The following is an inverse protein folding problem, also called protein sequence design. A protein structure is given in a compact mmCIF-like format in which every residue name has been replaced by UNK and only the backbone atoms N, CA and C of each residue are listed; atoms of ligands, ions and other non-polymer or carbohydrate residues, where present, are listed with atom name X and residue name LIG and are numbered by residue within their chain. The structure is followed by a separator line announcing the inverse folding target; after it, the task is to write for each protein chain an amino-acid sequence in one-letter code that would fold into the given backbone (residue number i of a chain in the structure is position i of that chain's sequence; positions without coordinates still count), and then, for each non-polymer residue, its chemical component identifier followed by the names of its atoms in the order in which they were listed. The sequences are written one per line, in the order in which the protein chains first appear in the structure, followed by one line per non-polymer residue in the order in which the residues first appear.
data_IF_355725493696
#
_entry.id   IF_355725493696
#
_cell.length_a   1.000
_cell.length_b   1.000
_cell.length_c   1.000
_cell.angle_alpha   90.00
_cell.angle_beta   90.00
_cell.angle_gamma   90.00
#
_symmetry.space_group_name_H-M   'P 1'
#
loop_
_entity.id
_entity.type
_entity.pdbx_description
1 polymer ?
#
# COMPACT_ATOMS: atom_id res chain seq x y z
N UNK A 1 -9.31 -1.50 -6.95
CA UNK A 1 -9.98 -1.51 -5.80
C UNK A 1 -9.78 -0.56 -4.78
N UNK A 2 -10.57 0.61 -4.38
CA UNK A 2 -10.53 1.78 -3.68
C UNK A 2 -10.71 1.18 -2.14
N UNK A 3 -9.73 1.37 -1.38
CA UNK A 3 -9.35 0.74 -0.33
C UNK A 3 -9.86 2.62 0.73
N UNK A 4 -10.24 2.76 1.48
CA UNK A 4 -9.80 4.54 2.27
C UNK A 4 -9.66 3.69 3.52
N UNK A 5 -8.53 4.12 4.22
CA UNK A 5 -7.83 3.89 5.37
C UNK A 5 -7.87 5.42 6.13
N UNK A 6 -8.03 5.39 7.05
CA UNK A 6 -8.05 6.65 8.51
C UNK A 6 -6.45 6.14 9.00
N UNK A 7 -6.42 7.42 9.59
CA UNK A 7 -4.78 7.43 10.51
C UNK A 7 -5.29 7.40 11.70
N UNK A 8 -4.91 6.42 12.35
CA UNK A 8 -5.22 6.47 13.67
C UNK A 8 -3.87 6.25 14.55
N UNK A 9 -3.38 7.06 15.58
CA UNK A 9 -2.36 6.93 16.85
C UNK A 9 -2.29 5.59 17.64
N UNK A 10 -1.30 4.47 17.51
CA UNK A 10 -1.08 3.03 18.25
C UNK A 10 -1.28 3.74 19.93
N UNK A 11 -1.98 3.52 20.89
CA UNK A 11 -2.34 4.10 22.29
C UNK A 11 -2.05 2.66 23.07
N UNK A 12 -0.59 2.51 23.26
CA UNK A 12 0.11 1.38 23.73
C UNK A 12 1.15 1.63 24.59
N UNK A 13 0.74 1.64 26.05
CA UNK A 13 1.88 2.56 27.32
C UNK A 13 3.05 2.24 27.44
N UNK A 14 3.95 2.92 27.14
CA UNK A 14 5.91 2.64 27.80
C UNK A 14 6.40 2.98 26.65
N UNK A 15 7.15 3.99 26.48
CA UNK A 15 8.43 4.72 26.61
C UNK A 15 8.86 4.84 24.53
N UNK A 16 8.52 4.78 23.89
CA UNK A 16 8.81 4.59 22.24
C UNK A 16 7.85 5.26 21.41
N UNK A 17 8.57 5.55 20.14
CA UNK A 17 8.52 6.26 18.61
C UNK A 17 7.16 5.69 18.57
N UNK A 18 5.33 6.43 18.58
CA UNK A 18 4.53 6.01 18.30
C UNK A 18 4.36 5.62 16.69
N UNK A 19 4.03 3.98 17.14
CA UNK A 19 3.63 2.98 16.09
C UNK A 19 2.41 3.65 15.09
N UNK A 20 2.58 4.66 14.15
CA UNK A 20 1.58 5.31 13.39
C UNK A 20 1.12 4.05 12.38
N UNK A 21 -0.12 3.89 11.76
CA UNK A 21 -0.52 2.93 10.96
C UNK A 21 -1.64 3.42 10.10
N UNK A 22 -1.50 2.80 8.97
CA UNK A 22 -3.12 3.10 8.17
C UNK A 22 -4.37 1.77 8.57
N UNK A 23 -4.95 2.49 9.38
CA UNK A 23 -6.07 1.50 9.56
C UNK A 23 -7.14 1.56 8.14
N UNK A 24 -7.21 0.56 7.67
CA UNK A 24 -8.39 -0.01 6.67
C UNK A 24 -9.49 -0.97 6.75
N UNK A 25 -10.45 -0.14 6.68
CA UNK A 25 -11.81 -0.43 6.84
C UNK A 25 -12.95 -0.26 6.16
N UNK A 26 -12.69 -0.06 4.77
CA UNK A 26 -13.63 0.58 4.22
C UNK A 26 -13.32 0.59 2.94
N UNK A 27 -14.20 0.35 1.75
CA UNK A 27 -14.12 0.14 0.16
C UNK A 27 -14.94 1.50 -0.17
N UNK A 28 -14.47 1.85 -1.61
CA UNK A 28 -15.45 2.61 -2.84
C UNK A 28 -15.76 1.65 -3.74
N UNK A 29 -17.66 1.63 -3.30
CA UNK A 29 -17.81 1.18 -4.74
C UNK A 29 -18.87 1.82 -5.52
N UNK A 30 -18.21 2.29 -6.55
CA UNK A 30 -19.31 3.44 -7.57
C UNK A 30 -19.22 4.82 -6.67
N UNK A 31 -18.49 4.89 -5.68
CA UNK A 31 -18.45 6.69 -5.05
C UNK A 31 -19.40 6.75 -3.84
N UNK A 32 -19.80 5.03 -3.46
CA UNK A 32 -20.64 5.00 -2.33
C UNK A 32 -19.97 3.81 -0.97
N UNK A 33 -19.40 4.36 -0.21
CA UNK A 33 -18.69 3.94 1.04
C UNK A 33 -19.02 2.73 1.45
N UNK A 34 -18.51 1.72 1.40
CA UNK A 34 -19.06 0.43 2.32
C UNK A 34 -18.28 -0.04 3.58
N UNK A 35 -18.69 -1.34 4.11
CA UNK A 35 -17.83 -1.99 5.25
C UNK A 35 -17.21 -2.80 3.83
N UNK A 36 -15.49 -3.22 3.40
CA UNK A 36 -15.08 -4.40 3.05
C UNK A 36 -16.02 -5.81 2.75
N UNK A 37 -16.21 -6.53 1.88
CA UNK A 37 -16.64 -7.27 1.65
C UNK A 37 -16.20 -8.85 3.11
N UNK A 38 -14.90 -8.82 2.99
CA UNK A 38 -14.34 -10.05 3.50
C UNK A 38 -13.86 -8.93 4.91
N UNK A 39 -13.27 -10.03 6.02
CA UNK A 39 -12.65 -9.66 7.12
C UNK A 39 -11.04 -9.35 6.96
N UNK A 40 -10.69 -9.97 6.18
CA UNK A 40 -9.24 -10.12 5.68
C UNK A 40 -8.42 -8.94 4.69
N UNK A 41 -9.68 -7.88 4.45
CA UNK A 41 -9.91 -6.20 3.56
C UNK A 41 -9.82 -5.29 5.10
N UNK A 42 -9.83 -5.64 5.77
CA UNK A 42 -9.91 -5.02 6.98
C UNK A 42 -8.61 -4.85 7.77
N UNK A 43 -7.79 -4.13 7.86
CA UNK A 43 -6.16 -4.72 8.63
C UNK A 43 -5.66 -3.22 9.07
N UNK A 44 -4.22 -3.16 9.64
CA UNK A 44 -3.57 -2.08 9.61
C UNK A 44 -2.13 -2.37 8.89
N UNK A 45 -2.07 -1.48 8.28
CA UNK A 45 -0.62 -1.06 7.61
C UNK A 45 0.18 -0.14 8.15
N UNK A 46 1.58 -1.06 9.00
CA UNK A 46 2.74 0.25 9.23
C UNK A 46 3.23 0.84 7.90
N UNK A 47 4.14 1.61 7.76
CA UNK A 47 4.99 2.54 7.18
C UNK A 47 5.82 3.13 7.91
N UNK A 48 6.94 3.29 7.02
CA UNK A 48 8.25 3.91 7.89
C UNK A 48 7.65 5.54 7.99
N UNK A 49 8.43 6.23 9.18
CA UNK A 49 7.93 7.74 9.92
C UNK A 49 8.22 8.38 8.71
N UNK A 50 9.27 8.56 8.39
CA UNK A 50 8.93 9.87 7.04
C UNK A 50 8.02 9.35 6.13
N UNK A 51 7.19 7.88 5.71
CA UNK A 51 5.78 8.43 5.16
C UNK A 51 5.00 8.66 5.80
N UNK A 52 5.13 8.56 6.73
CA UNK A 52 3.53 9.31 8.06
C UNK A 52 3.46 10.59 7.87
N UNK A 53 4.49 11.21 8.08
CA UNK A 53 5.32 12.38 8.12
C UNK A 53 4.53 13.43 7.08
N UNK A 54 4.82 12.56 5.64
CA UNK A 54 4.51 13.11 4.51
C UNK A 54 2.87 13.18 4.04
N UNK A 55 2.38 11.57 4.73
CA UNK A 55 0.81 11.57 4.99
C UNK A 55 0.15 12.70 5.73
N UNK A 56 1.03 12.55 6.99
CA UNK A 56 0.11 14.32 7.96
C UNK A 56 0.30 15.31 6.99
N UNK A 57 1.44 15.60 6.71
CA UNK A 57 1.32 17.07 5.80
C UNK A 57 0.42 17.37 4.69
N UNK A 58 0.64 16.20 4.17
CA UNK A 58 -0.85 16.31 3.07
C UNK A 58 -1.87 16.38 3.80
N UNK A 59 -2.21 15.73 4.31
CA UNK A 59 -3.93 16.30 5.14
C UNK A 59 -3.81 17.03 6.31
N UNK A 60 -2.71 17.69 6.36
CA UNK A 60 -3.17 18.49 7.19
C UNK A 60 -3.13 19.90 6.12
N UNK A 61 -2.44 20.17 5.29
CA UNK A 61 -2.70 20.92 3.63
C UNK A 61 -4.09 20.63 2.84
N UNK A 62 -4.64 19.44 2.76
CA UNK A 62 -5.67 19.12 2.17
C UNK A 62 -6.60 19.84 3.24
N UNK A 63 -6.81 19.51 4.46
CA UNK A 63 -7.81 19.82 5.42
C UNK A 63 -7.72 22.10 5.36
N UNK A 64 -6.95 22.43 4.99
CA UNK A 64 -6.56 23.94 4.64
C UNK A 64 -6.85 24.67 3.71
N UNK A 65 -6.73 23.42 2.33
CA UNK A 65 -7.47 24.49 1.53
C UNK A 65 -8.45 23.65 0.29
N UNK A 66 -9.09 22.86 1.37
CA UNK A 66 -10.43 21.70 0.45
C UNK A 66 -11.44 21.35 1.79
N UNK A 67 -12.17 21.49 1.05
CA UNK A 67 -13.63 20.69 2.05
C UNK A 67 -12.92 19.59 2.85
N UNK A 68 -13.64 19.23 3.88
CA UNK A 68 -12.74 17.91 4.22
C UNK A 68 -13.91 17.06 5.59
N UNK A 69 -13.87 15.97 5.82
CA UNK A 69 -14.45 15.13 6.77
C UNK A 69 -13.44 14.41 6.96
N UNK A 70 -13.52 14.14 8.73
CA UNK A 70 -12.84 12.77 9.12
C UNK A 70 -12.88 11.31 9.32
N UNK A 71 -13.85 11.37 8.36
CA UNK A 71 -14.67 9.72 8.17
C UNK A 71 -13.63 9.66 6.65
N UNK A 72 -13.46 10.47 6.03
CA UNK A 72 -13.28 10.26 4.77
C UNK A 72 -11.63 9.86 3.77
N UNK A 73 -11.83 9.74 2.57
CA UNK A 73 -10.75 8.67 1.79
C UNK A 73 -9.36 9.90 1.97
N UNK A 74 -8.23 9.01 2.28
CA UNK A 74 -7.15 9.47 2.25
C UNK A 74 -7.10 10.11 1.06
N UNK A 75 -6.89 9.64 -0.22
CA UNK A 75 -6.46 10.34 -1.63
C UNK A 75 -7.89 10.23 -2.21
N UNK A 76 -8.51 11.36 -3.34
CA UNK A 76 -9.74 11.20 -3.34
C UNK A 76 -10.35 12.67 -3.76
N UNK A 77 -10.92 13.18 -4.48
CA UNK A 77 -11.99 14.43 -4.51
C UNK A 77 -13.15 14.56 -3.00
N UNK A 78 -13.46 15.78 -2.65
CA UNK A 78 -14.73 15.53 -1.58
C UNK A 78 -15.76 14.47 -0.96
N UNK A 79 -16.17 13.70 -2.48
CA UNK A 79 -16.89 13.05 -2.20
C UNK A 79 -16.78 11.22 -2.80
N UNK A 80 -15.50 11.45 -3.59
CA UNK A 80 -15.48 10.08 -4.10
C UNK A 80 -14.05 9.49 -4.47
N UNK A 81 -13.34 8.59 -3.96
CA UNK A 81 -12.22 8.18 -4.57
C UNK A 81 -11.88 8.55 -5.98
N UNK A 82 -10.29 8.55 -6.06
CA UNK A 82 -10.26 8.29 -7.89
C UNK A 82 -10.23 7.33 -8.46
N UNK A 83 -10.56 7.05 -9.44
CA UNK A 83 -10.93 5.50 -10.54
C UNK A 83 -9.79 5.35 -10.53
N UNK A 84 -9.95 3.83 -10.44
CA UNK A 84 -8.62 3.56 -10.53
C UNK A 84 -7.63 3.58 -12.38
N UNK A 85 -8.54 3.72 -13.01
CA UNK A 85 -8.26 4.40 -14.68
C UNK A 85 -7.75 5.60 -14.46
N UNK A 86 -7.89 6.61 -13.74
CA UNK A 86 -7.33 8.17 -13.00
C UNK A 86 -6.36 7.70 -12.69
N UNK A 87 -6.05 7.08 -11.80
CA UNK A 87 -4.98 7.17 -10.98
C UNK A 87 -3.53 6.27 -11.90
N UNK A 88 -4.35 5.21 -12.68
CA UNK A 88 -3.16 4.89 -13.80
C UNK A 88 -2.45 5.83 -15.14
N UNK A 89 -3.91 6.69 -15.67
CA UNK A 89 -3.29 7.58 -16.33
C UNK A 89 -2.48 8.74 -15.86
N UNK A 90 -2.50 8.88 -14.53
CA UNK A 90 -1.57 10.01 -13.60
C UNK A 90 -0.21 9.43 -13.57
N UNK A 91 -0.36 8.07 -12.69
CA UNK A 91 1.01 7.24 -12.75
C UNK A 91 2.38 7.67 -14.38
N UNK A 92 1.20 7.05 -15.24
CA UNK A 92 1.78 6.80 -16.51
C UNK A 92 2.29 8.41 -16.71
N UNK A 93 1.56 9.45 -16.31
CA UNK A 93 2.18 10.79 -17.35
C UNK A 93 3.26 11.14 -16.23
N UNK A 94 3.41 10.76 -15.04
CA UNK A 94 3.86 11.12 -14.05
C UNK A 94 5.70 10.22 -14.53
N UNK A 95 5.75 9.26 -14.89
CA UNK A 95 6.53 8.36 -15.54
C UNK A 95 7.25 9.07 -16.79
N UNK A 96 6.39 9.81 -17.71
CA UNK A 96 6.74 9.86 -18.90
C UNK A 96 7.88 11.35 -18.15
N UNK A 97 7.40 12.36 -17.64
CA UNK A 97 7.96 13.56 -17.39
C UNK A 97 9.26 13.07 -16.59
N UNK A 98 9.20 12.08 -15.94
CA UNK A 98 10.43 11.50 -15.40
C UNK A 98 11.40 11.07 -16.43
N UNK A 99 10.97 10.62 -17.47
CA UNK A 99 11.81 10.16 -18.64
C UNK A 99 12.92 11.57 -19.06
N UNK A 100 11.86 12.88 -19.11
CA UNK A 100 11.74 13.63 -19.66
C UNK A 100 13.47 14.32 -19.04
N UNK A 101 13.53 13.89 -17.45
CA UNK A 101 14.87 14.59 -16.69
C UNK A 101 15.68 13.02 -16.89
N UNK A 102 15.70 11.84 -17.82
CA UNK A 102 16.71 11.53 -17.57
C UNK A 102 17.43 11.46 -18.87
N UNK A 103 18.97 11.36 -18.95
CA UNK A 103 19.80 11.16 -19.89
C UNK A 103 19.43 10.49 -21.28
N UNK A 104 19.61 10.88 -22.29
CA UNK A 104 19.21 10.59 -23.42
C UNK A 104 19.66 9.20 -23.40
N UNK A 105 18.34 8.46 -23.93
CA UNK A 105 18.12 6.85 -23.96
C UNK A 105 17.78 6.21 -22.99
N UNK A 106 17.57 6.86 -21.63
CA UNK A 106 17.35 6.20 -20.38
C UNK A 106 15.47 6.14 -20.30
N UNK A 107 14.88 5.31 -20.33
CA UNK A 107 13.19 5.53 -19.70
C UNK A 107 12.87 4.45 -18.28
N UNK A 108 11.86 4.88 -17.62
CA UNK A 108 11.06 4.10 -16.32
C UNK A 108 10.73 3.02 -17.30
N UNK A 109 10.41 1.74 -16.25
CA UNK A 109 9.73 0.58 -17.16
C UNK A 109 8.05 0.93 -17.16
N UNK A 110 7.64 0.62 -18.44
CA UNK A 110 5.95 0.89 -18.49
C UNK A 110 5.31 -0.02 -17.93
N UNK A 111 5.17 0.21 -16.30
CA UNK A 111 3.85 -0.53 -15.55
C UNK A 111 2.88 0.30 -15.59
N UNK A 112 1.66 -0.69 -14.88
CA UNK A 112 0.58 0.41 -14.14
C UNK A 112 0.39 0.36 -12.68
N UNK A 113 0.06 0.63 -12.32
CA UNK A 113 -0.34 1.24 -10.81
C UNK A 113 -0.04 0.08 -9.70
N UNK A 114 -0.95 -0.88 -10.39
CA UNK A 114 -1.18 -1.98 -9.54
C UNK A 114 0.51 -2.97 -9.70
N UNK A 115 0.70 -2.62 -10.63
CA UNK A 115 2.82 -3.65 -10.49
C UNK A 115 3.35 -3.31 -9.37
N UNK A 116 3.15 -1.80 -8.62
CA UNK A 116 3.86 -1.59 -7.31
C UNK A 116 3.25 -2.38 -6.16
N UNK A 117 2.12 -2.84 -6.42
CA UNK A 117 1.73 -4.28 -5.61
C UNK A 117 2.41 -4.82 -5.74
N UNK A 118 2.31 -5.43 -6.43
CA UNK A 118 3.07 -6.76 -6.93
C UNK A 118 4.35 -6.60 -6.72
N UNK A 119 5.42 -5.85 -7.32
CA UNK A 119 6.69 -5.29 -6.71
C UNK A 119 7.16 -5.19 -4.96
N UNK A 120 6.20 -4.39 -4.43
CA UNK A 120 6.28 -4.72 -3.24
C UNK A 120 6.01 -5.94 -2.67
N UNK A 121 4.78 -6.72 -2.82
CA UNK A 121 5.03 -8.43 -2.27
C UNK A 121 6.41 -8.96 -2.90
N UNK A 122 6.67 -8.80 -4.22
CA UNK A 122 7.80 -9.69 -4.80
C UNK A 122 9.15 -9.21 -3.53
N UNK A 123 9.17 -7.72 -3.39
CA UNK A 123 10.14 -7.06 -2.74
C UNK A 123 10.10 -8.07 -0.71
N UNK A 124 9.13 -8.36 -0.47
CA UNK A 124 9.06 -8.94 1.19
C UNK A 124 8.97 -10.11 0.51
N UNK A 125 8.86 -11.05 -0.26
CA UNK A 125 9.40 -12.18 -0.28
C UNK A 125 10.88 -12.62 -0.48
N UNK A 126 11.24 -11.31 -1.36
CA UNK A 126 13.02 -11.50 -1.30
C UNK A 126 13.42 -11.16 0.22
N UNK A 127 13.03 -10.52 1.15
CA UNK A 127 13.82 -10.42 2.67
C UNK A 127 12.72 -11.35 3.05
N UNK A 128 12.30 -12.64 3.02
CA UNK A 128 12.02 -13.49 3.59
C UNK A 128 10.83 -13.53 4.78
N UNK A 129 9.94 -12.22 4.43
CA UNK A 129 8.76 -12.04 5.33
C UNK A 129 7.91 -13.48 4.93
N UNK A 130 7.31 -13.70 5.88
CA UNK A 130 6.41 -15.04 5.20
C UNK A 130 5.03 -14.45 4.67
N UNK A 131 4.58 -15.57 3.79
CA UNK A 131 3.86 -15.36 3.12
C UNK A 131 2.23 -15.44 3.81
N UNK A 132 2.02 -15.60 4.73
CA UNK A 132 1.24 -15.34 5.48
C UNK A 132 0.88 -14.03 6.03
N UNK A 133 1.89 -13.10 6.35
CA UNK A 133 2.26 -12.20 6.67
C UNK A 133 2.19 -11.09 5.49
N UNK A 134 2.86 -11.32 4.44
CA UNK A 134 2.07 -10.44 2.84
C UNK A 134 0.98 -10.51 2.68
N UNK A 135 0.19 -11.49 2.90
CA UNK A 135 -1.04 -12.05 2.30
C UNK A 135 -2.26 -11.29 3.50
N UNK A 136 -1.93 -10.92 4.62
CA UNK A 136 -2.55 -10.48 5.77
C UNK A 136 -2.08 -8.73 5.21
N UNK A 137 -1.07 -8.59 4.96
CA UNK A 137 -0.82 -6.64 4.05
C UNK A 137 -1.64 -6.35 3.30
N UNK A 138 -1.57 -7.51 2.36
CA UNK A 138 -2.18 -7.34 1.35
C UNK A 138 -3.47 -7.33 1.02
N UNK A 139 -4.38 -7.43 2.30
CA UNK A 139 -5.47 -8.00 2.43
C UNK A 139 -6.16 -9.06 1.77
N UNK A 140 -4.97 -10.50 1.38
CA UNK A 140 -5.74 -11.54 0.83
C UNK A 140 -6.28 -12.66 1.83
N UNK A 141 -8.03 -12.83 1.27
CA UNK A 141 -8.30 -13.64 2.58
C UNK A 141 -7.74 -15.39 2.49
N UNK A 142 -6.96 -15.43 1.06
CA UNK A 142 -6.24 -16.90 0.93
C UNK A 142 -5.13 -16.55 0.93
N UNK A 143 -4.05 -17.30 1.76
CA UNK A 143 -2.64 -16.74 1.55
C UNK A 143 -1.90 -17.75 0.42
N UNK A 144 -2.61 -18.51 -0.17
CA UNK A 144 -2.34 -19.14 -1.42
C UNK A 144 -2.24 -18.57 -2.88
N UNK A 145 -3.32 -17.29 -2.73
CA UNK A 145 -2.67 -16.51 -4.04
C UNK A 145 -1.77 -15.83 -4.02
N UNK A 146 -1.14 -15.92 -2.68
CA UNK A 146 0.29 -14.92 -2.75
C UNK A 146 0.92 -15.88 -3.03
N UNK A 147 1.27 -17.15 -1.81
CA UNK A 147 2.28 -18.36 -2.90
C UNK A 147 1.90 -18.60 -4.12
N UNK A 148 0.79 -19.08 -4.80
CA UNK A 148 1.36 -19.01 -6.14
C UNK A 148 2.02 -18.24 -7.27
N UNK A 149 1.71 -16.88 -6.72
CA UNK A 149 2.39 -15.92 -7.27
C UNK A 149 3.69 -15.58 -7.23
N UNK A 150 4.26 -15.67 -6.06
CA UNK A 150 5.57 -15.18 -5.59
C UNK A 150 6.34 -16.24 -4.34
N UNK A 151 5.86 -17.24 -4.49
CA UNK A 151 6.31 -18.51 -3.50
C UNK A 151 7.88 -19.03 -4.69
N UNK A 152 8.22 -18.86 -5.45
CA UNK A 152 8.89 -19.19 -6.63
C UNK A 152 10.20 -18.10 -6.07
N UNK A 153 9.69 -16.96 -5.58
CA UNK A 153 10.68 -16.20 -5.50
C UNK A 153 11.39 -16.02 -4.05
N UNK A 154 11.31 -16.98 -2.84
CA UNK A 154 12.37 -17.63 -2.13
C UNK A 154 13.84 -18.03 -2.35
N UNK A 155 14.50 -17.57 -1.59
CA UNK A 155 16.08 -18.16 -1.86
C UNK A 155 15.91 -19.30 -1.48
N UNK A 156 16.28 -20.38 -1.85
CA UNK A 156 16.52 -21.53 -1.64
C UNK A 156 17.44 -21.93 0.02
N UNK A 157 16.42 -22.45 0.74
CA UNK A 157 17.20 -22.53 1.66
C UNK A 157 18.08 -23.76 2.20
N UNK A 158 17.81 -24.88 1.24
CA UNK A 158 18.44 -26.19 0.96
C UNK A 158 19.94 -26.36 1.49
N UNK A 159 20.49 -25.68 1.46
CA UNK A 159 21.85 -25.85 1.76
C UNK A 159 22.22 -25.26 3.23
N UNK A 160 21.18 -24.15 3.90
CA UNK A 160 21.42 -23.79 4.95
C UNK A 160 20.19 -24.78 5.91
N UNK A 161 19.57 -25.73 5.81
CA UNK A 161 18.75 -26.26 6.32
C UNK A 161 19.72 -27.56 7.13
N UNK A 162 20.94 -27.75 6.45
CA UNK A 162 22.05 -28.71 6.46
C UNK A 162 22.81 -28.38 7.94
N UNK A 163 22.87 -26.60 7.99
CA UNK A 163 23.34 -26.55 9.47
C UNK A 163 22.78 -26.89 10.80
N UNK A 164 21.02 -27.28 10.96
CA UNK A 164 20.33 -27.44 11.82
C UNK A 164 20.01 -28.86 11.71
N UNK A 165 20.98 -29.77 11.29
CA UNK A 165 20.65 -31.43 11.21
C UNK A 165 21.83 -31.60 12.04
#
# INVERSE_FOLDING_TARGET
MHVRAKLEPSHGAILTTMMIFIHINKTDYHGEVTAPKTKAAIRDIYLPFHMMNDIEKYLKWYKENNVYKDDYVLFGTFFKAYSESTIDRWFTTALKVLDEQLPDVQTFPRIVIHELRHSHASMLVNHGASIMVIAQRLGHADSNEVYNRYGHLYPSTQKEIVKYL
#
